data_IF_874829598465
#
_entry.id   IF_874829598465
#
_cell.length_a   1.000
_cell.length_b   1.000
_cell.length_c   1.000
_cell.angle_alpha   90.00
_cell.angle_beta   90.00
_cell.angle_gamma   90.00
#
_symmetry.space_group_name_H-M   'P 1'
#
loop_
_entity.id
_entity.type
_entity.pdbx_description
1 polymer ?
#
# COMPACT_ATOMS: atom_id res chain seq x y z
N UNK A 1 -2.86 5.38 -16.92
CA UNK A 1 -2.00 3.80 -17.07
C UNK A 1 -2.04 3.19 -15.36
N UNK A 2 -2.15 2.22 -15.33
CA UNK A 2 -1.65 0.61 -14.24
C UNK A 2 -0.55 1.35 -13.80
N UNK A 3 -0.59 2.14 -12.57
CA UNK A 3 1.32 1.82 -11.38
C UNK A 3 1.82 0.59 -11.74
N UNK A 4 2.83 0.58 -12.25
CA UNK A 4 4.08 -0.61 -12.38
C UNK A 4 3.69 -1.37 -10.72
N UNK A 5 3.78 -0.85 -10.08
CA UNK A 5 3.06 -1.06 -8.74
C UNK A 5 1.73 -2.03 -8.91
N UNK A 6 0.93 -1.67 -9.45
CA UNK A 6 -0.76 -2.42 -9.50
C UNK A 6 -0.05 -3.69 -10.39
N UNK A 7 0.66 -3.02 -11.57
CA UNK A 7 0.88 -4.45 -12.38
C UNK A 7 1.39 -5.38 -11.99
N UNK A 8 2.63 -5.36 -10.99
CA UNK A 8 3.23 -6.24 -9.97
C UNK A 8 2.21 -7.21 -9.48
N UNK A 9 1.32 -6.40 -8.64
CA UNK A 9 0.51 -7.38 -7.93
C UNK A 9 -0.81 -7.95 -8.54
N UNK A 10 -0.84 -7.73 -9.68
CA UNK A 10 -1.84 -8.73 -10.58
C UNK A 10 -1.60 -9.93 -11.33
N UNK A 11 -0.08 -9.74 -11.19
CA UNK A 11 0.99 -10.76 -11.59
C UNK A 11 0.31 -12.16 -10.85
N UNK A 12 -0.35 -13.39 -11.40
CA UNK A 12 -0.91 -14.70 -10.97
C UNK A 12 -0.21 -15.56 -10.10
N UNK A 13 1.28 -15.44 -10.40
CA UNK A 13 2.12 -16.60 -9.92
C UNK A 13 2.74 -15.45 -8.91
N UNK A 14 2.96 -14.83 -8.31
CA UNK A 14 3.77 -13.93 -7.81
C UNK A 14 4.05 -14.73 -6.42
N UNK A 15 5.61 -14.60 -5.91
CA UNK A 15 6.16 -15.29 -4.64
C UNK A 15 5.33 -14.91 -3.85
N UNK A 16 4.99 -16.28 -2.92
CA UNK A 16 4.57 -16.30 -1.77
C UNK A 16 5.69 -16.84 -0.56
N UNK A 17 5.39 -15.83 0.50
CA UNK A 17 6.01 -16.56 2.01
C UNK A 17 5.22 -16.67 2.89
N UNK A 18 5.57 -17.94 3.48
CA UNK A 18 4.75 -17.80 4.47
C UNK A 18 5.54 -16.99 6.09
N UNK A 19 4.27 -16.93 6.58
CA UNK A 19 4.74 -16.09 8.02
C UNK A 19 3.95 -16.72 9.15
N UNK A 20 4.09 -17.02 9.92
CA UNK A 20 3.67 -17.29 11.41
C UNK A 20 3.68 -16.09 12.30
N UNK A 21 2.22 -16.04 12.84
CA UNK A 21 2.05 -15.12 13.58
C UNK A 21 1.32 -15.42 14.96
N UNK A 22 1.63 -14.80 16.61
CA UNK A 22 0.83 -15.24 17.36
C UNK A 22 -0.06 -13.87 17.44
N UNK A 23 -1.28 -14.71 17.55
CA UNK A 23 -2.56 -13.62 17.40
C UNK A 23 -3.67 -13.77 18.89
N UNK A 24 -4.24 -13.05 19.65
CA UNK A 24 -5.04 -13.45 20.57
C UNK A 24 -6.24 -14.11 20.13
N UNK A 25 -7.11 -14.67 21.25
CA UNK A 25 -7.71 -15.81 20.85
C UNK A 25 -8.91 -14.91 20.66
N UNK A 26 -9.55 -14.01 21.41
CA UNK A 26 -10.48 -13.16 21.09
C UNK A 26 -10.42 -12.67 19.85
N UNK A 27 -9.37 -11.94 19.54
CA UNK A 27 -9.32 -11.52 17.75
C UNK A 27 -9.57 -12.84 17.17
N UNK A 28 -8.77 -13.99 17.03
CA UNK A 28 -9.52 -15.25 16.25
C UNK A 28 -10.97 -15.55 16.45
N UNK A 29 -11.14 -15.26 17.27
CA UNK A 29 -12.70 -15.92 17.20
C UNK A 29 -13.55 -14.58 16.30
N UNK A 30 -13.27 -12.96 17.34
CA UNK A 30 -13.93 -12.16 16.02
C UNK A 30 -13.79 -12.22 15.26
N UNK A 31 -12.66 -12.81 14.20
CA UNK A 31 -12.47 -12.60 12.60
C UNK A 31 -13.66 -13.98 12.63
N UNK A 32 -13.82 -14.70 13.18
CA UNK A 32 -14.37 -15.98 12.68
C UNK A 32 -16.05 -15.43 12.83
N UNK A 33 -16.46 -15.00 13.49
CA UNK A 33 -17.31 -14.46 13.91
C UNK A 33 -17.92 -13.57 12.67
N UNK A 34 -17.40 -12.25 12.05
CA UNK A 34 -17.41 -11.50 11.06
C UNK A 34 -17.05 -11.68 9.83
N UNK A 35 -16.06 -13.09 9.33
CA UNK A 35 -16.28 -13.46 8.21
C UNK A 35 -17.45 -13.99 7.19
N UNK A 36 -18.29 -14.90 7.68
CA UNK A 36 -19.19 -14.83 7.37
C UNK A 36 -20.32 -13.66 6.72
N UNK A 37 -20.54 -12.32 7.90
CA UNK A 37 -21.24 -11.59 7.69
C UNK A 37 -20.32 -10.33 6.27
N UNK A 38 -18.89 -10.45 6.46
CA UNK A 38 -18.41 -10.47 4.85
C UNK A 38 -18.46 -11.16 3.66
N UNK A 39 -19.09 -11.67 3.84
CA UNK A 39 -18.83 -12.74 2.86
C UNK A 39 -17.44 -13.65 2.48
N UNK A 40 -17.03 -13.83 3.45
CA UNK A 40 -15.70 -14.81 3.28
C UNK A 40 -15.95 -15.85 4.01
N UNK A 41 -15.39 -16.99 3.42
CA UNK A 41 -15.52 -18.26 3.59
C UNK A 41 -14.77 -18.92 4.46
N UNK A 42 -13.74 -17.68 4.88
CA UNK A 42 -13.07 -18.12 6.88
C UNK A 42 -12.35 -16.63 7.10
N UNK A 43 -12.25 -16.70 8.28
CA UNK A 43 -11.20 -15.82 8.76
C UNK A 43 -9.94 -15.79 8.20
N UNK A 44 -9.59 -16.35 7.65
CA UNK A 44 -8.00 -15.99 7.09
C UNK A 44 -7.74 -15.68 5.90
N UNK A 45 -9.05 -15.57 4.87
CA UNK A 45 -9.22 -14.69 3.93
C UNK A 45 -9.65 -13.09 4.21
N UNK A 46 -10.46 -13.13 5.39
CA UNK A 46 -10.69 -12.13 6.43
C UNK A 46 -9.51 -11.06 6.45
N UNK A 47 -8.80 -11.92 7.29
CA UNK A 47 -7.59 -11.19 7.37
C UNK A 47 -6.53 -10.60 6.48
N UNK A 48 -6.42 -11.75 6.10
CA UNK A 48 -5.81 -11.03 4.51
C UNK A 48 -6.05 -9.84 3.50
N UNK A 49 -7.80 -9.83 3.34
CA UNK A 49 -8.46 -8.94 3.25
C UNK A 49 -7.78 -7.65 4.02
N UNK A 50 -7.91 -7.47 5.38
CA UNK A 50 -7.98 -6.54 6.23
C UNK A 50 -6.48 -5.97 5.68
N UNK A 51 -5.36 -6.70 5.75
CA UNK A 51 -4.01 -6.43 5.99
C UNK A 51 -3.58 -5.72 4.26
N UNK A 52 -4.34 -6.44 3.62
CA UNK A 52 -4.05 -6.05 1.99
C UNK A 52 -4.74 -4.49 2.08
N UNK A 53 -5.95 -4.25 2.55
CA UNK A 53 -6.81 -2.82 2.47
C UNK A 53 -6.18 -1.97 3.03
N UNK A 54 -5.90 -2.33 4.52
CA UNK A 54 -4.69 -1.57 5.22
C UNK A 54 -3.73 -0.96 4.93
N UNK A 55 -2.67 -1.57 4.01
CA UNK A 55 -1.47 -1.33 3.27
C UNK A 55 -1.70 -0.96 2.44
N UNK A 56 -2.90 -0.81 1.74
CA UNK A 56 -3.10 0.09 0.65
C UNK A 56 -3.47 1.28 0.63
N UNK A 57 -4.30 1.97 1.94
CA UNK A 57 -4.90 2.98 2.50
C UNK A 57 -3.01 3.45 2.68
N UNK A 58 -2.48 3.08 3.58
CA UNK A 58 -1.10 3.95 3.88
C UNK A 58 -0.12 3.95 2.84
N UNK A 59 -0.27 3.15 1.97
CA UNK A 59 1.07 3.12 0.89
C UNK A 59 0.63 4.76 -0.36
N UNK A 60 -1.13 4.24 -0.73
CA UNK A 60 -1.21 5.74 -0.80
C UNK A 60 -1.35 7.08 -0.05
N UNK A 61 -1.47 6.48 1.39
CA UNK A 61 -0.98 8.00 1.81
C UNK A 61 0.12 8.58 1.68
N UNK A 62 1.36 7.36 2.26
CA UNK A 62 3.06 7.72 2.18
C UNK A 62 3.26 8.00 0.64
N UNK A 63 2.46 7.54 -0.35
CA UNK A 63 3.57 7.72 -1.42
C UNK A 63 3.94 8.71 -2.17
N UNK A 64 3.14 9.82 -1.77
CA UNK A 64 3.05 11.21 -2.51
C UNK A 64 3.70 12.12 -1.33
N UNK A 65 3.82 11.97 0.19
CA UNK A 65 4.70 12.46 1.21
C UNK A 65 5.81 12.61 0.88
N UNK A 66 6.43 11.70 0.55
CA UNK A 66 7.91 11.72 0.00
C UNK A 66 8.64 12.63 -0.48
N UNK A 67 7.55 12.86 -2.01
CA UNK A 67 8.18 13.49 -2.85
C UNK A 67 7.70 14.97 -3.00
N UNK A 68 6.33 15.45 -2.12
CA UNK A 68 5.95 16.64 -2.19
C UNK A 68 7.09 17.05 -1.05
N UNK A 69 7.74 16.75 0.42
CA UNK A 69 8.37 17.03 1.23
C UNK A 69 9.44 17.33 0.55
N UNK A 70 10.23 16.76 -0.27
CA UNK A 70 11.47 16.45 -1.11
C UNK A 70 11.77 17.76 -2.22
N UNK A 71 10.34 18.37 -2.58
CA UNK A 71 9.79 19.46 -3.56
C UNK A 71 10.10 20.58 -2.58
N UNK A 72 9.36 20.11 -1.68
CA UNK A 72 9.24 21.42 -0.41
C UNK A 72 11.01 21.71 0.24
N UNK A 73 11.46 21.05 0.37
CA UNK A 73 13.01 20.84 0.40
C UNK A 73 13.67 21.66 -0.33
N UNK A 74 13.84 20.88 -1.52
CA UNK A 74 14.29 21.75 -2.72
C UNK A 74 14.50 23.00 -3.19
N UNK A 75 12.63 23.81 -2.82
CA UNK A 75 12.57 25.05 -3.18
C UNK A 75 13.21 26.04 -1.86
N UNK A 76 13.44 25.10 -0.55
CA UNK A 76 13.98 25.96 0.46
C UNK A 76 15.68 26.45 0.10
N UNK A 77 16.06 25.18 -0.41
CA UNK A 77 17.80 25.48 -0.61
C UNK A 77 17.67 26.06 -1.85
N UNK A 78 16.86 26.93 -2.52
CA UNK A 78 16.94 27.95 -3.87
C UNK A 78 16.64 27.14 -5.57
N UNK A 79 16.50 26.09 -5.22
CA UNK A 79 16.14 25.21 -6.64
C UNK A 79 15.05 25.79 -7.14
N UNK A 80 15.19 26.39 -8.31
CA UNK A 80 13.80 27.26 -8.93
C UNK A 80 12.83 25.91 -9.41
N UNK A 81 11.63 26.56 -9.36
CA UNK A 81 10.30 25.65 -9.92
C UNK A 81 10.41 24.85 -11.57
N UNK A 82 11.08 25.63 -12.19
CA UNK A 82 11.61 25.51 -13.53
C UNK A 82 12.55 24.28 -13.53
N UNK A 83 12.98 23.77 -12.74
CA UNK A 83 14.22 22.65 -12.64
C UNK A 83 13.44 21.39 -12.06
N UNK A 84 12.82 22.08 -11.11
CA UNK A 84 11.81 20.64 -10.24
C UNK A 84 10.57 20.15 -11.23
N UNK A 85 9.69 21.10 -11.76
CA UNK A 85 8.96 20.81 -12.89
C UNK A 85 9.52 19.79 -14.13
N UNK A 86 10.37 20.22 -14.54
CA UNK A 86 11.46 19.39 -15.55
C UNK A 86 11.74 18.08 -14.79
N UNK A 87 12.71 17.91 -13.66
CA UNK A 87 12.77 16.97 -13.12
C UNK A 87 11.19 15.76 -12.90
N UNK A 88 10.60 16.61 -12.22
CA UNK A 88 8.78 15.91 -12.00
C UNK A 88 8.60 15.04 -13.24
N UNK A 89 8.91 16.04 -14.16
CA UNK A 89 7.87 15.49 -15.50
C UNK A 89 9.28 13.83 -16.15
N UNK A 90 10.50 14.09 -16.12
CA UNK A 90 11.30 12.68 -16.32
C UNK A 90 11.15 11.64 -15.40
N UNK A 91 10.42 11.59 -14.09
CA UNK A 91 9.55 10.61 -13.30
C UNK A 91 9.02 9.83 -13.79
N UNK A 92 7.77 10.68 -15.37
CA UNK A 92 6.61 9.93 -15.73
C UNK A 92 6.95 9.62 -16.49
N UNK A 93 8.10 9.70 -17.43
CA UNK A 93 8.31 8.85 -18.57
C UNK A 93 8.93 7.93 -18.14
#
# INVERSE_FOLDING_TARGET
MLSERLKKRLQKDRPMTSITLRIPIDVVESLKEIAPHKGFSGYQTLLKSYISEGLRKDEERYSGISVVRLIEALKKRGVSDAVIEEATRDLID
#
